data_IF_278037848142
#
_entry.id   IF_278037848142
#
_cell.length_a   1.000
_cell.length_b   1.000
_cell.length_c   1.000
_cell.angle_alpha   90.00
_cell.angle_beta   90.00
_cell.angle_gamma   90.00
#
_symmetry.space_group_name_H-M   'P 1'
#
loop_
_entity.id
_entity.type
_entity.pdbx_description
1 polymer ?
#
# COMPACT_ATOMS: atom_id res chain seq x y z
N UNK A 1 -17.22 -6.13 -12.25
CA UNK A 1 -15.74 -6.71 -12.35
C UNK A 1 -14.89 -5.57 -13.22
N UNK A 2 -14.36 -4.92 -12.05
CA UNK A 2 -13.44 -4.26 -12.56
C UNK A 2 -12.04 -4.75 -13.18
N UNK A 3 -12.03 -3.06 -14.63
CA UNK A 3 -11.27 -3.28 -15.36
C UNK A 3 -9.97 -2.85 -15.39
N UNK A 4 -9.08 -3.05 -15.38
CA UNK A 4 -7.17 -2.43 -15.14
C UNK A 4 -7.79 -0.67 -15.79
N UNK A 5 -7.40 0.03 -14.75
CA UNK A 5 -7.04 1.47 -15.48
C UNK A 5 -5.56 2.16 -15.87
N UNK A 6 -4.55 1.57 -14.64
CA UNK A 6 -3.48 1.74 -15.36
C UNK A 6 -2.43 0.52 -15.74
N UNK A 7 -2.89 -0.29 -16.46
CA UNK A 7 -2.11 -1.28 -17.04
C UNK A 7 -1.73 -0.73 -18.59
N UNK A 8 0.00 -0.84 -18.75
CA UNK A 8 0.29 -0.44 -19.80
C UNK A 8 1.32 0.93 -19.71
N UNK A 9 0.75 2.10 -18.18
CA UNK A 9 1.38 2.70 -18.40
C UNK A 9 1.77 2.94 -16.82
N UNK A 10 1.29 2.09 -15.65
CA UNK A 10 1.85 2.30 -14.10
C UNK A 10 2.90 0.49 -14.20
N UNK A 11 2.19 -0.12 -14.62
CA UNK A 11 2.59 -1.67 -15.05
C UNK A 11 2.45 -2.67 -16.24
N UNK A 12 3.24 -3.55 -16.72
CA UNK A 12 3.19 -3.66 -17.90
C UNK A 12 2.16 -4.26 -17.94
N UNK A 13 1.35 -4.26 -19.52
CA UNK A 13 -0.11 -4.95 -19.98
C UNK A 13 -0.19 -6.31 -20.18
N UNK A 14 0.99 -6.73 -20.41
CA UNK A 14 0.83 -8.06 -20.32
C UNK A 14 1.71 -9.06 -19.17
N UNK A 15 1.03 -10.24 -19.16
CA UNK A 15 1.16 -11.60 -18.05
C UNK A 15 2.96 -11.70 -17.67
N UNK A 16 2.95 -11.56 -19.33
CA UNK A 16 5.19 -12.34 -19.65
C UNK A 16 5.90 -11.22 -18.88
N UNK A 17 5.46 -9.49 -19.91
CA UNK A 17 6.31 -8.41 -19.24
C UNK A 17 6.07 -8.11 -17.54
N UNK A 18 5.15 -8.51 -16.85
CA UNK A 18 4.87 -8.51 -15.85
C UNK A 18 5.42 -9.62 -14.72
N UNK A 19 5.46 -10.55 -14.81
CA UNK A 19 6.69 -11.95 -14.97
C UNK A 19 7.88 -11.21 -14.58
N UNK A 20 8.44 -11.05 -15.95
CA UNK A 20 9.46 -10.68 -16.26
C UNK A 20 10.45 -9.65 -15.49
N UNK A 21 9.31 -8.53 -15.00
CA UNK A 21 10.07 -7.22 -14.54
C UNK A 21 9.94 -8.00 -12.72
N UNK A 22 9.12 -8.73 -12.23
CA UNK A 22 9.16 -8.88 -10.45
C UNK A 22 10.50 -10.22 -10.76
N UNK A 23 10.37 -11.28 -11.99
CA UNK A 23 11.53 -11.93 -11.70
C UNK A 23 12.85 -11.04 -11.68
N UNK A 24 13.07 -10.69 -12.76
CA UNK A 24 14.05 -9.82 -12.93
C UNK A 24 14.85 -9.11 -11.85
N UNK A 25 13.60 -8.45 -10.81
CA UNK A 25 13.96 -7.59 -9.82
C UNK A 25 13.82 -8.10 -8.46
N UNK A 26 13.95 -10.01 -8.44
CA UNK A 26 13.84 -10.54 -7.12
C UNK A 26 14.84 -9.93 -6.33
N UNK A 27 14.27 -9.95 -4.87
CA UNK A 27 15.13 -9.88 -3.82
C UNK A 27 15.14 -11.06 -2.84
N UNK A 28 16.29 -11.41 -1.64
CA UNK A 28 16.48 -12.11 -0.87
C UNK A 28 15.41 -11.17 0.18
N UNK A 29 14.61 -11.84 1.06
CA UNK A 29 14.20 -11.13 2.23
C UNK A 29 13.71 -12.09 2.99
N UNK A 30 13.92 -12.11 4.29
CA UNK A 30 13.84 -12.83 5.74
C UNK A 30 12.81 -12.56 6.76
N UNK A 31 12.46 -11.31 5.97
CA UNK A 31 11.12 -10.88 7.37
C UNK A 31 10.00 -11.49 7.29
N UNK A 32 9.10 -11.37 8.13
CA UNK A 32 8.06 -12.03 7.91
C UNK A 32 6.81 -11.05 8.38
N UNK A 33 5.84 -11.23 7.79
CA UNK A 33 4.77 -10.52 8.31
C UNK A 33 3.75 -10.04 7.90
N UNK A 34 2.49 -9.67 8.50
CA UNK A 34 1.23 -9.74 7.66
C UNK A 34 0.98 -8.18 7.88
N UNK A 35 1.70 -6.99 7.88
CA UNK A 35 1.02 -5.33 7.81
C UNK A 35 2.26 -5.31 7.30
N UNK A 36 2.00 -4.30 5.88
CA UNK A 36 3.65 -4.19 5.61
C UNK A 36 2.73 -2.69 4.64
N UNK A 37 3.82 -1.58 4.59
CA UNK A 37 3.52 -0.64 3.91
C UNK A 37 4.44 -0.90 2.39
N UNK A 38 4.02 0.15 1.01
CA UNK A 38 4.48 -0.73 -0.17
C UNK A 38 4.02 0.78 -0.71
N UNK A 39 5.00 1.26 -1.87
CA UNK A 39 4.79 2.37 -2.73
C UNK A 39 3.93 2.10 -4.04
N UNK A 40 3.43 2.59 -4.59
CA UNK A 40 2.38 2.83 -5.44
C UNK A 40 2.86 3.70 -7.02
N UNK A 41 3.52 3.93 -7.30
CA UNK A 41 3.88 4.39 -8.56
C UNK A 41 3.92 3.62 -9.31
N UNK A 42 4.75 4.27 -10.75
CA UNK A 42 4.73 2.85 -11.60
C UNK A 42 5.57 2.08 -11.18
N UNK A 43 5.73 0.99 -12.13
CA UNK A 43 6.87 0.10 -11.77
C UNK A 43 8.03 0.04 -11.82
N UNK A 44 8.26 1.09 -12.74
CA UNK A 44 9.41 1.04 -13.57
C UNK A 44 10.44 2.44 -12.07
N UNK A 45 9.31 2.45 -11.55
CA UNK A 45 10.19 3.80 -10.46
C UNK A 45 10.23 2.66 -8.70
N UNK A 46 8.73 2.51 -8.92
CA UNK A 46 8.50 1.95 -7.30
C UNK A 46 8.58 0.40 -7.03
N UNK A 47 8.48 -0.22 -8.38
CA UNK A 47 7.98 -1.99 -8.58
C UNK A 47 9.21 -2.73 -7.89
N UNK A 48 11.10 -2.41 -7.73
CA UNK A 48 11.83 -3.07 -7.04
C UNK A 48 11.44 -3.21 -5.51
N UNK A 49 11.60 -2.01 -5.13
CA UNK A 49 11.05 -1.42 -3.93
C UNK A 49 10.12 -2.56 -3.22
N UNK A 50 8.66 -2.14 -3.44
CA UNK A 50 7.69 -2.93 -4.04
C UNK A 50 7.89 -4.36 -3.30
N UNK A 51 8.36 -4.81 -4.26
CA UNK A 51 9.21 -6.64 -4.12
C UNK A 51 9.38 -6.91 -2.76
N UNK A 52 10.12 -6.09 -1.96
CA UNK A 52 10.51 -6.24 -0.43
C UNK A 52 9.20 -6.98 0.50
N UNK A 53 8.57 -5.73 -0.05
CA UNK A 53 7.17 -5.88 1.02
C UNK A 53 6.74 -7.13 0.64
N UNK A 54 5.98 -7.59 -0.52
CA UNK A 54 5.39 -8.75 -1.14
C UNK A 54 5.85 -10.09 -0.47
N UNK A 55 7.75 -9.98 -0.96
CA UNK A 55 8.45 -10.83 -0.08
C UNK A 55 8.22 -11.71 1.34
N UNK A 56 8.52 -10.27 2.05
CA UNK A 56 7.78 -10.24 3.69
C UNK A 56 6.49 -11.16 3.84
N UNK A 57 5.26 -10.60 3.13
CA UNK A 57 4.01 -11.17 3.05
C UNK A 57 4.15 -12.25 2.60
N UNK A 58 4.81 -13.11 1.84
CA UNK A 58 5.06 -14.09 1.15
C UNK A 58 5.01 -15.31 2.52
N UNK A 59 6.50 -15.12 3.28
CA UNK A 59 6.86 -15.54 4.24
C UNK A 59 6.01 -15.95 5.38
N UNK A 60 5.23 -15.12 5.59
CA UNK A 60 3.74 -15.01 6.52
C UNK A 60 2.68 -15.86 6.23
N UNK A 61 2.84 -16.81 4.93
CA UNK A 61 1.27 -17.50 4.66
C UNK A 61 0.36 -17.48 4.35
N UNK A 62 0.15 -16.05 4.90
CA UNK A 62 -1.32 -15.15 4.37
C UNK A 62 -1.63 -15.99 3.42
N UNK A 63 -3.56 -15.71 3.19
CA UNK A 63 -3.54 -15.79 1.81
C UNK A 63 -5.38 -15.12 1.85
N UNK A 64 -5.39 -13.85 2.56
CA UNK A 64 -6.54 -13.06 2.73
C UNK A 64 -5.80 -11.97 3.14
N UNK A 65 -6.19 -10.96 2.40
CA UNK A 65 -5.31 -9.43 2.13
C UNK A 65 -6.32 -8.44 2.24
N UNK A 66 -6.13 -7.08 3.17
CA UNK A 66 -6.65 -5.99 2.61
C UNK A 66 -5.65 -5.04 2.22
N UNK A 67 -6.02 -4.44 1.14
CA UNK A 67 -5.30 -3.32 0.24
C UNK A 67 -6.05 -2.09 0.67
N UNK A 68 -5.09 -1.41 1.56
CA UNK A 68 -5.42 0.17 1.59
C UNK A 68 -4.97 1.31 1.21
N UNK A 69 -5.70 1.97 0.09
CA UNK A 69 -4.99 2.87 -0.48
C UNK A 69 -5.79 4.59 -0.56
N UNK A 70 -4.82 5.47 -0.49
CA UNK A 70 -5.15 6.76 -0.31
C UNK A 70 -6.38 7.30 -1.85
N UNK A 71 -7.26 8.06 -1.62
CA UNK A 71 -7.49 8.26 -2.63
C UNK A 71 -7.00 9.32 -3.64
N UNK A 72 -6.65 9.49 -4.91
CA UNK A 72 -6.07 10.94 -5.65
C UNK A 72 -7.49 11.73 -6.49
N UNK A 73 -8.73 11.11 -6.18
CA UNK A 73 -9.84 11.34 -6.85
C UNK A 73 -11.08 12.52 -5.65
N UNK A 74 -11.01 11.98 -4.51
CA UNK A 74 -11.66 12.51 -3.68
C UNK A 74 -11.00 12.30 -2.06
N UNK A 75 -11.55 13.74 -1.05
CA UNK A 75 -10.80 13.91 -0.14
C UNK A 75 -12.08 13.33 1.44
N UNK A 76 -13.29 12.81 0.86
CA UNK A 76 -13.81 12.50 2.18
C UNK A 76 -14.44 10.53 2.01
N UNK A 77 -14.80 10.60 3.12
CA UNK A 77 -14.97 8.96 3.35
C UNK A 77 -14.34 7.97 3.25
N UNK A 78 -14.85 6.81 3.37
CA UNK A 78 -13.83 5.76 3.18
C UNK A 78 -15.19 4.54 2.50
N UNK A 79 -14.40 3.57 1.46
CA UNK A 79 -15.07 2.87 0.71
C UNK A 79 -14.48 2.50 0.23
N UNK A 80 -15.33 0.55 -0.26
CA UNK A 80 -15.01 -0.57 -0.20
C UNK A 80 -15.20 -1.13 -2.20
N UNK A 81 -14.60 -2.00 -2.38
CA UNK A 81 -14.56 -2.18 -4.00
C UNK A 81 -15.79 -3.70 -3.54
N UNK A 82 -16.53 -3.86 -4.02
CA UNK A 82 -17.26 -4.83 -3.84
C UNK A 82 -17.18 -6.37 -5.44
N UNK A 83 -16.32 -5.52 -6.24
CA UNK A 83 -16.17 -6.59 -7.49
C UNK A 83 -14.74 -7.11 -7.52
N UNK A 84 -14.38 -8.05 -8.30
CA UNK A 84 -13.66 -9.29 -8.43
C UNK A 84 -12.68 -7.98 -9.94
N UNK A 85 -11.76 -7.63 -9.54
CA UNK A 85 -10.52 -7.08 -10.26
C UNK A 85 -9.53 -7.69 -11.47
N UNK A 86 -9.83 -7.45 -12.73
CA UNK A 86 -8.68 -7.92 -13.55
C UNK A 86 -7.60 -7.01 -13.86
N UNK A 87 -6.41 -8.14 -13.80
CA UNK A 87 -5.35 -7.80 -14.52
C UNK A 87 -4.71 -8.26 -15.34
N UNK A 88 -3.58 -8.15 -16.04
CA UNK A 88 -2.68 -9.35 -17.17
C UNK A 88 -2.19 -10.24 -16.49
N UNK A 89 -2.10 -10.58 -15.30
CA UNK A 89 -2.10 -11.91 -14.79
C UNK A 89 -3.62 -12.60 -14.55
N UNK A 90 -4.41 -12.16 -14.57
CA UNK A 90 -5.83 -13.08 -14.44
C UNK A 90 -6.86 -12.16 -13.99
N UNK A 91 -7.74 -13.14 -12.85
CA UNK A 91 -9.06 -12.27 -11.96
C UNK A 91 -8.14 -12.69 -10.64
N UNK A 92 -8.65 -11.38 -10.12
CA UNK A 92 -8.23 -11.44 -8.64
C UNK A 92 -9.79 -11.23 -8.03
N UNK A 93 -9.39 -12.45 -7.01
CA UNK A 93 -10.99 -12.46 -5.80
C UNK A 93 -11.39 -11.47 -5.05
N UNK A 94 -12.44 -10.52 -5.30
CA UNK A 94 -12.23 -9.87 -3.79
C UNK A 94 -13.33 -11.28 -2.80
N UNK A 95 -12.79 -10.46 -1.30
CA UNK A 95 -13.19 -11.40 0.03
C UNK A 95 -14.26 -10.46 0.24
N UNK A 96 -16.01 -11.19 -0.49
CA UNK A 96 -17.02 -11.13 0.33
C UNK A 96 -17.47 -10.83 1.86
N UNK A 97 -16.80 -11.87 2.32
CA UNK A 97 -16.98 -12.09 4.01
C UNK A 97 -16.42 -10.68 4.69
N UNK A 98 -14.98 -10.41 3.78
CA UNK A 98 -14.38 -9.61 4.24
C UNK A 98 -14.92 -8.03 4.21
N UNK A 99 -15.50 -7.68 3.19
CA UNK A 99 -16.45 -6.63 2.68
C UNK A 99 -17.30 -5.99 3.59
N UNK A 100 -17.57 -7.17 3.87
CA UNK A 100 -19.13 -7.52 5.05
C UNK A 100 -18.46 -6.71 6.21
N UNK A 101 -17.62 -7.70 6.77
CA UNK A 101 -17.26 -7.53 8.05
C UNK A 101 -16.98 -5.99 8.70
N UNK A 102 -16.16 -5.76 7.45
CA UNK A 102 -15.47 -3.91 7.69
C UNK A 102 -16.47 -3.35 7.54
N UNK A 103 -17.63 -3.05 6.97
CA UNK A 103 -19.03 -2.77 7.15
C UNK A 103 -18.94 -1.29 6.46
N UNK A 104 -18.29 -0.96 5.34
CA UNK A 104 -17.71 0.22 5.28
C UNK A 104 -18.56 0.16 3.84
N UNK A 105 -19.28 1.69 3.21
CA UNK A 105 -20.19 1.65 1.80
C UNK A 105 -18.91 0.86 0.85
N UNK A 106 -19.61 0.36 0.05
CA UNK A 106 -19.38 -0.21 -1.32
C UNK A 106 -19.52 0.88 -2.23
N UNK A 107 -18.30 1.54 -2.87
CA UNK A 107 -18.87 2.13 -4.13
C UNK A 107 -17.73 2.05 -5.45
N UNK A 108 -17.99 1.55 -6.49
CA UNK A 108 -17.38 0.75 -7.26
C UNK A 108 -16.76 2.70 -8.21
N UNK A 109 -17.47 3.53 -8.56
CA UNK A 109 -17.19 4.95 -8.99
C UNK A 109 -15.83 5.73 -8.61
N UNK A 110 -15.83 5.46 -6.81
CA UNK A 110 -14.54 5.76 -6.89
C UNK A 110 -13.26 4.42 -6.94
N UNK A 111 -13.77 3.23 -6.51
CA UNK A 111 -12.25 2.57 -7.56
C UNK A 111 -11.51 2.83 -9.13
N UNK A 112 -12.84 2.94 -9.91
CA UNK A 112 -12.68 2.65 -11.25
C UNK A 112 -11.48 3.74 -11.65
N UNK A 113 -11.42 4.91 -11.51
CA UNK A 113 -9.71 5.40 -11.93
C UNK A 113 -8.74 5.20 -11.34
N UNK A 114 -8.82 4.73 -10.23
CA UNK A 114 -7.74 5.08 -8.75
C UNK A 114 -6.84 3.57 -8.97
N UNK A 115 -5.34 3.91 -8.94
CA UNK A 115 -4.72 3.43 -9.09
C UNK A 115 -3.61 2.96 -7.91
N UNK A 116 -3.72 3.59 -6.86
CA UNK A 116 -2.97 3.14 -5.72
C UNK A 116 -3.17 1.84 -5.01
N UNK A 117 -4.40 1.41 -5.38
CA UNK A 117 -4.78 -0.21 -4.84
C UNK A 117 -4.27 -1.00 -6.49
N UNK A 118 -4.55 -0.66 -7.30
CA UNK A 118 -4.56 -1.40 -8.60
C UNK A 118 -3.23 -2.13 -9.13
N UNK A 119 -1.64 -1.26 -8.99
CA UNK A 119 -0.51 -1.56 -9.13
C UNK A 119 0.01 -2.62 -7.89
N UNK A 120 -0.74 -3.25 -6.97
CA UNK A 120 -0.63 -3.88 -5.72
C UNK A 120 -1.19 -5.52 -6.47
N UNK A 121 -2.13 -5.33 -6.77
CA UNK A 121 -2.56 -6.65 -6.93
C UNK A 121 -2.01 -7.18 -8.19
N UNK A 122 -1.18 -7.31 -9.15
CA UNK A 122 -0.49 -8.62 -9.77
C UNK A 122 0.71 -8.72 -9.11
N UNK A 123 1.78 -8.26 -8.24
CA UNK A 123 1.90 -9.08 -6.92
C UNK A 123 1.71 -9.48 -6.18
N UNK A 124 0.35 -9.59 -5.85
CA UNK A 124 -0.33 -11.03 -4.97
C UNK A 124 -0.72 -11.78 -5.89
N UNK A 125 -1.09 -11.60 -7.21
CA UNK A 125 -1.41 -12.66 -8.37
C UNK A 125 0.11 -13.44 -8.21
N UNK A 126 1.01 -13.00 -8.70
CA UNK A 126 2.23 -13.72 -8.79
C UNK A 126 2.86 -14.04 -7.42
N UNK A 127 2.88 -13.63 -6.28
CA UNK A 127 3.18 -14.13 -5.32
C UNK A 127 2.29 -15.55 -4.67
N UNK A 128 1.04 -15.04 -4.51
CA UNK A 128 0.52 -16.08 -3.88
C UNK A 128 -0.77 -16.84 -5.02
N UNK A 129 -0.97 -18.28 -5.18
CA UNK A 129 -1.45 -19.13 -6.32
C UNK A 129 -2.69 -19.26 -5.91
N UNK A 130 -3.01 -18.83 -4.51
CA UNK A 130 -4.54 -18.77 -4.10
C UNK A 130 -4.63 -17.61 -2.94
N UNK A 131 -5.71 -16.82 -3.21
CA UNK A 131 -5.79 -15.59 -2.21
C UNK A 131 -7.11 -15.19 -2.59
N UNK A 132 -7.77 -13.95 -1.51
CA UNK A 132 -8.76 -13.42 -1.93
C UNK A 132 -8.48 -12.14 -1.00
N UNK A 133 -9.22 -11.00 -1.69
CA UNK A 133 -8.83 -9.33 -0.91
C UNK A 133 -9.85 -8.79 -0.97
N UNK A 134 -9.83 -8.03 -0.23
CA UNK A 134 -10.81 -6.89 0.10
C UNK A 134 -9.80 -5.63 -0.42
N UNK A 135 -10.58 -3.93 -1.30
CA UNK A 135 -9.50 -3.23 -1.63
C UNK A 135 -11.03 -1.74 -0.92
N UNK A 136 -9.67 -0.92 0.02
CA UNK A 136 -10.18 0.18 0.26
C UNK A 136 -9.74 1.02 0.38
N UNK A 137 -10.96 2.27 -0.17
CA UNK A 137 -10.07 3.69 -0.81
C UNK A 137 -10.27 4.54 0.58
N UNK A 138 -9.52 5.26 0.84
CA UNK A 138 -9.53 6.10 2.08
C UNK A 138 -9.19 7.60 1.58
N UNK A 139 -9.95 8.45 1.40
CA UNK A 139 -10.65 10.10 1.04
C UNK A 139 -9.87 10.51 2.57
N UNK A 140 -11.12 10.46 3.57
CA UNK A 140 -10.98 10.94 4.61
C UNK A 140 -9.59 10.42 5.56
N UNK A 141 -8.65 10.81 5.25
CA UNK A 141 -7.56 10.37 6.00
C UNK A 141 -7.27 10.63 7.66
N UNK A 142 -8.30 11.42 8.32
CA UNK A 142 -8.30 11.48 9.27
C UNK A 142 -8.17 10.80 10.78
N UNK A 143 -7.21 10.72 12.01
CA UNK A 143 -6.93 10.32 12.50
C UNK A 143 -8.29 9.50 13.03
N UNK A 144 -9.56 10.35 13.37
CA UNK A 144 -10.71 9.66 13.91
C UNK A 144 -11.40 8.05 12.67
N UNK A 145 -11.16 8.47 11.50
CA UNK A 145 -11.75 8.27 10.70
C UNK A 145 -10.39 6.51 10.41
N UNK A 146 -9.55 7.17 10.48
CA UNK A 146 -8.24 5.69 11.02
C UNK A 146 -8.27 4.82 11.74
N UNK A 147 -8.74 5.19 13.05
CA UNK A 147 -8.87 4.84 13.68
C UNK A 147 -10.04 3.34 13.68
N UNK A 148 -10.94 4.12 13.07
CA UNK A 148 -12.57 3.67 12.99
C UNK A 148 -12.66 2.21 11.81
N UNK A 149 -11.38 2.67 10.61
CA UNK A 149 -10.87 1.66 9.92
C UNK A 149 -9.79 0.61 10.54
N UNK A 150 -9.27 0.88 11.52
CA UNK A 150 -8.06 -0.35 11.96
C UNK A 150 -9.26 -0.92 13.24
N UNK A 151 -9.72 -0.48 13.45
CA UNK A 151 -10.49 -1.48 14.33
C UNK A 151 -11.97 -2.66 13.70
N UNK A 152 -12.10 -2.09 12.71
CA UNK A 152 -12.57 -2.82 12.26
C UNK A 152 -12.30 -4.09 11.28
N UNK A 153 -11.01 -3.95 11.04
CA UNK A 153 -9.70 -4.78 10.70
C UNK A 153 -9.44 -6.37 11.38
N UNK A 154 -10.27 -7.56 11.08
CA UNK A 154 -9.66 -8.66 11.30
C UNK A 154 -8.33 -9.20 11.94
N UNK A 155 -7.72 -9.96 12.61
CA UNK A 155 -6.30 -10.41 12.91
C UNK A 155 -6.17 -11.41 11.79
N UNK A 156 -6.67 -11.91 11.03
CA UNK A 156 -6.57 -12.90 10.40
C UNK A 156 -6.40 -12.53 8.90
N UNK A 157 -6.07 -11.55 9.33
CA UNK A 157 -6.15 -10.52 7.85
C UNK A 157 -4.86 -9.86 7.35
N UNK A 158 -4.15 -10.23 6.50
CA UNK A 158 -2.50 -9.15 6.34
C UNK A 158 -2.89 -8.08 5.84
N UNK A 159 -2.65 -7.10 5.91
CA UNK A 159 -2.86 -5.63 5.03
C UNK A 159 -1.50 -4.84 4.55
N UNK A 160 -2.27 -4.70 3.52
CA UNK A 160 -0.97 -3.73 2.80
C UNK A 160 -1.68 -2.04 2.87
N UNK A 161 -0.82 -1.41 3.21
CA UNK A 161 -0.77 -0.22 3.66
C UNK A 161 -0.35 0.51 2.04
N UNK A 162 -0.75 1.12 1.10
CA UNK A 162 -0.31 1.58 -0.33
C UNK A 162 0.21 3.29 0.25
N UNK A 163 1.01 3.71 -0.10
CA UNK A 163 1.64 4.88 -0.04
C UNK A 163 3.00 5.30 -0.82
N UNK A 164 3.01 6.30 -1.73
CA UNK A 164 4.51 6.77 -1.54
C UNK A 164 4.42 8.24 -0.88
N UNK A 165 6.08 7.97 -0.49
CA UNK A 165 6.49 9.41 0.60
C UNK A 165 6.64 11.04 0.12
N UNK A 166 7.41 11.56 0.53
CA UNK A 166 7.75 13.08 -0.04
C UNK A 166 7.82 12.78 -1.54
N UNK A 167 7.00 13.98 -2.30
CA UNK A 167 6.53 14.13 -3.76
C UNK A 167 7.41 15.81 -3.43
N UNK A 168 8.19 15.87 -5.41
CA UNK A 168 8.49 16.81 -5.84
C UNK A 168 9.41 17.90 -4.68
N UNK A 169 10.36 17.15 -4.03
CA UNK A 169 11.20 17.78 -3.12
C UNK A 169 12.83 17.71 -3.50
N UNK A 170 13.41 18.76 -3.39
CA UNK A 170 15.09 18.26 -3.58
C UNK A 170 15.65 17.03 -2.68
N UNK A 171 16.23 16.14 -3.45
CA UNK A 171 16.46 14.62 -2.48
C UNK A 171 16.39 14.60 -1.42
N UNK A 172 17.38 15.82 -0.75
CA UNK A 172 18.12 15.68 0.90
C UNK A 172 16.96 15.89 1.43
N UNK A 173 16.58 17.09 1.23
CA UNK A 173 14.99 17.33 1.89
C UNK A 173 14.14 16.38 2.23
N UNK A 174 13.47 16.01 1.03
CA UNK A 174 13.00 14.45 0.91
C UNK A 174 13.23 13.62 1.69
N UNK A 175 14.83 13.17 1.85
CA UNK A 175 14.92 12.11 2.49
C UNK A 175 15.42 12.34 4.07
N UNK A 176 15.61 13.59 4.24
CA UNK A 176 15.48 14.12 6.00
C UNK A 176 14.19 14.22 6.35
N UNK A 177 12.80 14.57 5.55
CA UNK A 177 11.58 14.30 6.20
C UNK A 177 10.88 13.45 6.44
N UNK A 178 11.21 12.68 5.45
CA UNK A 178 10.79 10.76 4.92
C UNK A 178 11.66 9.81 6.08
N UNK A 179 12.66 10.24 6.58
CA UNK A 179 13.34 9.28 7.65
C UNK A 179 12.80 9.76 8.90
N UNK A 180 12.40 10.68 8.89
CA UNK A 180 11.80 11.49 10.46
C UNK A 180 10.59 10.83 10.61
N UNK A 181 9.90 10.64 9.60
CA UNK A 181 8.23 9.77 9.44
C UNK A 181 8.48 8.30 9.68
N UNK A 182 9.60 7.83 8.89
CA UNK A 182 9.54 6.34 8.79
C UNK A 182 9.82 5.57 10.28
N UNK A 183 11.03 6.52 11.25
CA UNK A 183 11.72 6.48 12.61
C UNK A 183 10.00 6.11 13.30
N UNK A 184 9.30 7.14 13.49
CA UNK A 184 7.92 6.93 13.69
C UNK A 184 7.17 6.04 13.51
N UNK A 185 7.11 5.58 12.30
CA UNK A 185 6.51 4.06 11.84
C UNK A 185 6.79 2.95 12.23
N UNK A 186 8.41 3.50 12.50
CA UNK A 186 9.35 1.82 13.03
C UNK A 186 9.15 1.85 14.74
N UNK A 187 8.83 2.82 15.25
CA UNK A 187 8.38 2.78 16.63
C UNK A 187 7.44 2.86 17.15
N UNK A 188 6.09 2.28 15.92
CA UNK A 188 4.63 2.28 15.90
C UNK A 188 3.93 3.39 16.79
N UNK A 189 4.59 4.75 16.20
CA UNK A 189 3.95 6.05 16.93
C UNK A 189 2.96 6.82 15.58
N UNK A 190 1.90 6.08 15.68
CA UNK A 190 0.88 5.95 14.71
C UNK A 190 0.20 7.75 14.89
N UNK A 191 -0.46 8.01 15.92
CA UNK A 191 -0.64 9.44 16.50
C UNK A 191 0.43 10.73 15.72
N UNK A 192 1.42 10.43 16.60
CA UNK A 192 2.56 10.96 16.13
C UNK A 192 3.51 11.12 14.69
N UNK A 193 2.94 10.20 14.10
CA UNK A 193 3.29 10.18 12.73
C UNK A 193 2.25 10.90 11.61
N UNK A 194 1.36 10.63 12.27
CA UNK A 194 -0.39 11.24 11.62
C UNK A 194 -0.41 12.74 11.53
N UNK A 195 -0.02 13.13 13.26
CA UNK A 195 0.75 15.08 13.43
C UNK A 195 1.52 15.60 12.83
N UNK A 196 2.93 14.59 12.50
CA UNK A 196 3.43 14.85 11.93
C UNK A 196 3.25 15.43 10.51
N UNK A 197 3.20 14.51 9.61
CA UNK A 197 2.54 14.93 8.31
C UNK A 197 1.55 15.92 8.13
N UNK A 198 0.71 15.70 9.43
CA UNK A 198 -0.42 16.97 8.90
C UNK A 198 -0.17 18.60 9.18
N UNK A 199 1.15 18.67 10.31
CA UNK A 199 1.48 19.85 10.51
C UNK A 199 2.74 20.35 10.12
N UNK A 200 3.35 19.49 9.21
CA UNK A 200 4.47 20.14 8.43
C UNK A 200 4.38 19.75 6.68
N UNK A 201 2.54 19.72 6.69
CA UNK A 201 2.10 19.44 5.33
C UNK A 201 3.08 18.88 4.02
N UNK A 202 3.45 17.20 5.11
CA UNK A 202 4.41 16.90 4.28
C UNK A 202 3.96 15.49 2.80
N UNK A 203 3.97 15.43 2.01
CA UNK A 203 3.18 15.03 0.87
C UNK A 203 3.12 13.66 0.39
N UNK A 204 2.79 12.86 1.76
CA UNK A 204 3.32 11.46 2.21
C UNK A 204 1.28 10.62 1.72
N UNK A 205 1.34 10.63 0.44
CA UNK A 205 -0.03 10.03 0.01
C UNK A 205 -0.82 9.63 1.02
N UNK A 206 -0.44 8.20 1.34
CA UNK A 206 -1.03 7.90 1.98
C UNK A 206 -1.21 7.51 2.99
N UNK A 207 -0.71 8.99 4.07
CA UNK A 207 -0.52 8.56 5.43
C UNK A 207 -1.78 8.02 6.50
N UNK A 208 -2.82 7.85 5.60
CA UNK A 208 -3.49 7.38 6.49
C UNK A 208 -3.69 6.00 6.43
N UNK A 209 -3.50 4.94 5.29
CA UNK A 209 -3.47 3.84 5.15
C UNK A 209 -1.97 3.48 5.88
N UNK A 210 -1.04 4.20 5.91
CA UNK A 210 -0.30 4.25 7.25
C UNK A 210 -0.44 3.73 8.71
N UNK A 211 -1.06 4.99 8.89
CA UNK A 211 -1.61 4.81 10.39
C UNK A 211 -2.32 4.02 10.64
N UNK A 212 -3.54 3.56 9.70
CA UNK A 212 -4.01 2.05 9.97
C UNK A 212 -3.35 1.43 9.65
N UNK A 213 -2.25 1.08 8.92
CA UNK A 213 -1.23 -0.32 9.02
C UNK A 213 -0.71 -0.23 10.62
N UNK A 214 -0.18 0.78 11.44
CA UNK A 214 0.65 0.74 12.48
C UNK A 214 -0.43 0.50 13.52
N UNK A 215 -1.62 1.16 13.21
CA UNK A 215 -2.95 0.93 14.18
C UNK A 215 -3.03 -0.87 14.68
N UNK A 216 -3.35 -1.38 13.48
CA UNK A 216 -3.24 -2.86 13.42
C UNK A 216 -2.11 -4.06 14.13
N UNK A 217 -0.72 -3.27 13.55
CA UNK A 217 0.71 -3.92 14.02
C UNK A 217 0.74 -3.21 15.77
N UNK A 218 0.06 -2.75 16.09
CA UNK A 218 0.36 -2.31 17.57
C UNK A 218 -0.45 -3.65 18.44
N UNK A 219 -1.30 -4.55 17.92
CA UNK A 219 -2.34 -5.68 18.13
C UNK A 219 -1.42 -6.69 18.58
N UNK A 220 -0.29 -6.92 17.73
CA UNK A 220 0.71 -8.32 17.17
C UNK A 220 2.39 -7.61 17.32
N UNK A 221 2.63 -6.71 16.96
CA UNK A 221 4.14 -6.53 16.34
C UNK A 221 4.44 -5.41 17.54
N UNK A 222 6.20 -5.64 17.51
CA UNK A 222 7.01 -4.76 18.23
C UNK A 222 7.11 -3.90 18.19
N UNK A 223 7.44 -3.87 16.29
CA UNK A 223 8.18 -2.22 15.72
C UNK A 223 8.15 -2.94 14.23
N UNK A 224 8.27 -1.80 13.49
CA UNK A 224 7.99 -1.70 12.00
C UNK A 224 9.66 -1.93 11.57
N UNK A 225 10.14 -2.47 10.22
CA UNK A 225 11.26 -2.33 9.93
C UNK A 225 11.38 -1.87 8.34
N UNK A 226 12.49 -0.97 8.26
CA UNK A 226 12.16 -0.45 7.31
C UNK A 226 13.19 -2.02 6.31
N UNK A 227 12.36 -2.38 5.10
CA UNK A 227 13.01 -3.31 3.97
C UNK A 227 13.92 -2.41 2.87
N UNK A 228 13.36 -1.35 2.08
CA UNK A 228 13.78 -0.86 1.63
C UNK A 228 13.52 0.81 1.30
N UNK A 229 14.47 1.30 0.73
CA UNK A 229 13.77 2.45 0.01
C UNK A 229 15.03 3.24 -1.32
N UNK A 230 14.05 3.87 -1.75
CA UNK A 230 14.42 4.34 -3.43
C UNK A 230 13.44 5.77 -3.56
N UNK A 231 13.96 6.07 -4.71
CA UNK A 231 13.45 7.69 -5.19
C UNK A 231 13.50 7.30 -6.96
N UNK A 232 12.61 8.48 -7.25
CA UNK A 232 12.44 8.83 -8.74
C UNK A 232 13.92 9.11 -9.55
N UNK A 233 14.39 9.25 -8.78
CA UNK A 233 15.80 10.16 -9.11
C UNK A 233 15.40 11.38 -9.45
N UNK A 234 16.60 12.44 -9.43
CA UNK A 234 16.95 13.83 -9.28
C UNK A 234 15.56 14.27 -10.77
N UNK A 235 15.14 14.82 -10.91
CA UNK A 235 14.29 15.70 -11.68
C UNK A 235 14.18 16.95 -11.69
N UNK A 236 13.71 17.95 -12.76
CA UNK A 236 13.70 19.53 -12.99
C UNK A 236 12.40 19.64 -11.84
N UNK A 237 11.56 18.72 -11.41
CA UNK A 237 11.01 18.85 -10.43
C UNK A 237 11.17 18.50 -8.78
N UNK A 238 12.48 18.00 -8.23
CA UNK A 238 12.36 17.43 -7.82
C UNK A 238 12.35 15.72 -7.66
N UNK A 239 12.33 14.81 -6.23
CA UNK A 239 12.53 13.62 -6.21
C UNK A 239 11.37 13.18 -5.66
N UNK A 240 10.69 11.67 -6.05
CA UNK A 240 9.63 10.74 -4.76
C UNK A 240 9.93 9.96 -4.83
N UNK A 241 9.91 9.86 -2.88
CA UNK A 241 10.70 9.04 -2.45
C UNK A 241 9.56 7.49 -2.32
N UNK A 242 9.95 6.19 -2.26
CA UNK A 242 9.27 4.75 -2.26
C UNK A 242 9.62 4.36 -1.13
N UNK A 243 9.31 3.92 0.05
CA UNK A 243 9.36 2.93 1.12
C UNK A 243 8.83 2.20 0.92
N UNK A 244 9.22 0.56 1.64
CA UNK A 244 8.82 -0.66 1.71
C UNK A 244 9.09 -0.79 3.28
N UNK A 245 8.14 -1.04 4.06
CA UNK A 245 8.29 -1.29 5.40
C UNK A 245 7.38 -2.78 6.34
N UNK A 246 8.03 -3.50 7.08
CA UNK A 246 7.03 -4.45 7.32
C UNK A 246 6.82 -4.40 9.15
N UNK A 247 5.90 -4.73 9.67
CA UNK A 247 6.19 -4.65 11.11
C UNK A 247 6.19 -6.20 11.25
N UNK A 248 7.02 -6.31 12.70
CA UNK A 248 7.42 -7.21 13.22
C UNK A 248 7.44 -7.75 14.90
#
# INVERSE_FOLDING_TARGET
>A
MRIPAVAGSFYPSTKGKCVEFIESNSCTENTNSKVVVNPHAGWGFSGKTAIHSFMSLKNSGSNRFLIIGPSHYFSDGVFLSGQYWKTPLGIAKHDKNLVNQLGFEVNENFHEPEHSIEVQIPFLQYFFKKFTFAALLLGDQSWSSCLQVAKSIPDDVAVIASSDFTHYEPEKTARSKDFEAIELVEKLKSRKFSELVEKNNLSICGYGPITIAIEVAKRNCRKGVLLDFSNSGETGRGVVDYVSLAFV
#
